data_IF_739091323242
#
_entry.id   IF_739091323242
#
_cell.length_a   1.000
_cell.length_b   1.000
_cell.length_c   1.000
_cell.angle_alpha   90.00
_cell.angle_beta   90.00
_cell.angle_gamma   90.00
#
_symmetry.space_group_name_H-M   'P 1'
#
loop_
_entity.id
_entity.type
_entity.pdbx_description
1 polymer ?
#
# COMPACT_ATOMS: atom_id res chain seq x y z
N UNK A 1 25.64 39.44 48.51
CA UNK A 1 24.59 38.77 47.88
C UNK A 1 25.50 38.41 46.20
N UNK A 2 25.56 36.77 46.54
CA UNK A 2 26.36 36.95 45.02
C UNK A 2 24.90 36.57 43.92
N UNK A 3 24.69 37.63 43.24
CA UNK A 3 23.54 37.87 42.51
C UNK A 3 24.16 36.80 41.20
N UNK A 4 23.09 35.43 41.17
CA UNK A 4 22.98 34.79 40.16
C UNK A 4 22.61 35.11 38.62
N UNK A 5 23.09 35.93 38.05
CA UNK A 5 22.37 35.81 36.52
C UNK A 5 21.72 34.44 35.58
N UNK A 6 20.77 34.94 35.18
CA UNK A 6 19.69 34.54 34.39
C UNK A 6 20.76 34.12 32.77
N UNK A 7 20.83 33.11 32.32
CA UNK A 7 20.79 32.78 30.91
C UNK A 7 20.02 31.61 30.54
N UNK A 8 19.61 32.73 29.62
CA UNK A 8 18.44 32.07 28.46
C UNK A 8 19.00 30.78 28.03
N UNK A 9 17.75 29.97 27.42
CA UNK A 9 18.66 28.72 26.09
C UNK A 9 18.91 29.50 25.25
N UNK A 10 20.39 29.07 24.71
CA UNK A 10 20.52 29.23 23.43
C UNK A 10 20.42 27.91 22.61
N UNK A 11 20.05 27.72 21.33
CA UNK A 11 19.86 26.30 20.27
C UNK A 11 20.98 26.80 19.16
N UNK A 12 21.16 25.80 18.82
CA UNK A 12 21.90 25.67 17.69
C UNK A 12 21.29 25.55 15.97
N UNK A 13 22.01 26.09 14.97
CA UNK A 13 20.97 25.71 13.31
C UNK A 13 20.43 24.66 13.16
N UNK A 14 19.57 24.98 12.77
CA UNK A 14 18.31 23.51 12.38
C UNK A 14 19.50 22.44 11.81
N UNK A 15 19.21 21.55 11.80
CA UNK A 15 19.93 20.43 10.83
C UNK A 15 19.29 19.98 9.57
N UNK A 16 19.67 19.37 8.57
CA UNK A 16 18.82 19.22 7.27
C UNK A 16 17.48 18.02 7.60
N UNK A 17 16.33 18.97 6.15
CA UNK A 17 14.76 17.80 7.12
C UNK A 17 15.68 16.38 6.50
N UNK A 18 14.60 15.53 7.48
CA UNK A 18 14.97 14.02 6.99
C UNK A 18 14.12 13.93 5.45
N UNK A 19 14.66 12.64 5.24
CA UNK A 19 13.77 12.10 3.81
C UNK A 19 11.80 12.16 4.25
N UNK A 20 11.27 11.99 2.67
CA UNK A 20 9.41 12.00 3.19
C UNK A 20 9.70 10.40 4.27
N UNK A 21 8.43 10.67 5.14
CA UNK A 21 8.54 9.48 5.64
C UNK A 21 7.13 8.62 4.62
N UNK A 22 6.70 8.98 3.67
CA UNK A 22 5.86 8.27 2.69
C UNK A 22 6.92 8.21 1.27
N UNK A 23 7.50 6.78 0.76
CA UNK A 23 8.33 6.74 -0.33
C UNK A 23 6.97 7.55 -1.84
N UNK A 24 6.20 7.24 -1.54
CA UNK A 24 4.94 7.95 -2.37
C UNK A 24 4.05 8.65 -2.01
N UNK A 25 3.57 9.59 -2.51
CA UNK A 25 2.24 10.47 -1.96
C UNK A 25 2.42 11.61 -0.68
N UNK A 26 1.18 11.44 -0.12
CA UNK A 26 1.54 12.60 1.09
C UNK A 26 2.05 11.96 2.23
N UNK A 27 3.45 13.00 2.71
CA UNK A 27 3.67 12.12 4.07
C UNK A 27 4.34 13.56 4.83
N UNK A 28 5.35 13.59 5.99
CA UNK A 28 6.05 14.30 6.92
C UNK A 28 7.44 14.02 6.58
N UNK A 29 8.30 15.10 7.03
CA UNK A 29 9.65 14.88 7.58
C UNK A 29 9.84 15.47 7.80
N UNK A 30 11.50 15.54 8.69
CA UNK A 30 11.18 15.97 10.20
C UNK A 30 12.72 16.76 10.17
N UNK A 31 12.96 17.45 11.26
CA UNK A 31 14.27 18.04 11.25
C UNK A 31 14.48 18.58 13.11
N UNK A 32 15.46 18.60 13.63
CA UNK A 32 15.90 18.74 14.38
C UNK A 32 17.22 19.81 14.91
N UNK A 33 17.18 20.48 16.28
CA UNK A 33 18.31 21.28 16.68
C UNK A 33 18.57 20.70 18.00
N UNK A 34 20.04 20.97 18.41
CA UNK A 34 20.40 20.73 19.66
C UNK A 34 20.47 21.65 20.50
N UNK A 35 20.61 21.73 21.80
CA UNK A 35 20.95 23.14 22.87
C UNK A 35 22.09 23.20 23.02
N UNK A 36 22.91 24.50 22.51
CA UNK A 36 24.04 24.86 22.75
C UNK A 36 24.27 25.53 24.11
N UNK A 37 23.36 26.26 24.64
CA UNK A 37 22.97 26.77 26.27
C UNK A 37 22.29 26.42 26.98
N UNK A 38 22.28 25.43 28.17
CA UNK A 38 21.24 25.42 28.60
C UNK A 38 20.81 26.60 29.50
N UNK A 39 19.21 26.90 29.51
CA UNK A 39 19.15 27.44 30.47
C UNK A 39 18.92 27.30 32.10
N UNK A 40 19.57 28.74 32.46
CA UNK A 40 19.99 28.25 34.17
C UNK A 40 19.51 29.43 35.02
N UNK A 41 19.74 29.40 36.17
CA UNK A 41 18.78 30.71 37.12
C UNK A 41 17.61 31.38 37.16
N UNK A 42 16.44 30.76 36.04
CA UNK A 42 15.42 31.33 35.76
C UNK A 42 15.10 31.96 34.33
N UNK A 43 16.41 31.73 33.66
CA UNK A 43 16.31 32.04 32.09
C UNK A 43 15.04 31.05 31.36
N UNK A 44 15.11 31.74 30.13
CA UNK A 44 13.84 31.57 29.25
C UNK A 44 13.81 30.23 28.95
N UNK A 45 12.98 29.24 28.75
CA UNK A 45 13.38 27.99 28.18
C UNK A 45 14.02 27.89 26.77
N UNK A 46 14.26 26.65 26.51
CA UNK A 46 14.42 26.36 24.68
C UNK A 46 13.00 26.82 23.98
N UNK A 47 13.34 26.96 23.14
CA UNK A 47 12.52 26.91 21.57
C UNK A 47 12.34 25.48 21.28
N UNK A 48 11.40 25.74 20.24
CA UNK A 48 11.45 24.22 19.65
C UNK A 48 12.76 23.70 18.96
N UNK A 49 12.85 22.43 19.58
CA UNK A 49 13.80 21.44 18.83
C UNK A 49 13.96 20.94 17.63
N UNK A 50 12.35 20.67 17.95
CA UNK A 50 11.82 19.67 16.70
C UNK A 50 10.82 20.40 15.83
N UNK A 51 11.11 20.05 14.30
CA UNK A 51 9.90 20.53 13.20
C UNK A 51 9.53 19.45 12.68
N UNK A 52 8.15 19.54 11.89
CA UNK A 52 7.90 18.78 11.22
C UNK A 52 7.00 19.44 10.32
N UNK A 53 7.23 19.12 8.74
CA UNK A 53 6.58 19.80 7.65
C UNK A 53 6.11 18.00 6.86
N UNK A 54 4.82 19.20 6.18
CA UNK A 54 4.34 17.86 4.99
C UNK A 54 5.45 17.86 4.04
N UNK A 55 5.60 16.57 3.10
CA UNK A 55 6.13 16.42 2.28
C UNK A 55 4.97 15.90 0.90
N UNK A 56 5.54 15.75 -0.26
CA UNK A 56 4.97 14.84 -1.36
C UNK A 56 5.98 13.71 -1.67
N UNK A 57 6.14 12.49 -1.69
CA UNK A 57 7.15 11.49 -1.99
C UNK A 57 6.71 11.02 -3.87
N UNK A 58 7.79 11.53 -4.15
CA UNK A 58 7.89 11.22 -5.53
C UNK A 58 8.72 9.72 -6.20
N UNK A 59 8.65 9.13 -5.31
CA UNK A 59 9.83 7.57 -5.81
C UNK A 59 9.52 7.20 -6.98
N UNK A 60 9.88 6.30 -7.81
CA UNK A 60 10.33 5.52 -8.78
C UNK A 60 8.74 4.90 -8.91
N UNK A 61 8.72 3.88 -8.04
CA UNK A 61 6.97 3.25 -7.54
C UNK A 61 5.83 3.76 -7.68
N UNK A 62 5.76 5.12 -7.72
CA UNK A 62 4.69 6.60 -7.29
C UNK A 62 3.64 5.71 -8.21
N UNK A 63 3.84 5.64 -9.94
CA UNK A 63 2.99 4.91 -10.04
C UNK A 63 2.06 4.29 -9.98
N UNK A 64 2.75 2.80 -10.12
CA UNK A 64 2.33 1.59 -9.30
C UNK A 64 1.54 2.13 -7.67
N UNK A 65 2.18 2.33 -6.63
CA UNK A 65 1.39 2.57 -5.78
C UNK A 65 0.06 3.59 -5.81
N UNK A 66 -0.12 4.52 -6.82
CA UNK A 66 -1.54 4.95 -7.10
C UNK A 66 -2.45 4.39 -7.94
N UNK A 67 -1.92 2.88 -8.52
CA UNK A 67 -3.32 1.87 -9.10
C UNK A 67 -3.73 1.25 -8.17
N UNK A 68 -4.98 1.31 -7.98
CA UNK A 68 -6.23 1.00 -7.48
C UNK A 68 -6.83 -0.51 -8.09
N UNK A 69 -6.71 -1.88 -7.55
CA UNK A 69 -6.47 -3.10 -8.04
C UNK A 69 -8.39 -3.43 -8.17
N UNK A 70 -8.42 -3.96 -9.35
CA UNK A 70 -10.42 -4.32 -9.40
C UNK A 70 -9.92 -5.58 -9.13
N UNK A 71 -11.05 -6.43 -7.89
CA UNK A 71 -11.22 -7.37 -7.41
C UNK A 71 -12.91 -8.04 -8.05
N UNK A 72 -12.37 -9.60 -8.44
CA UNK A 72 -13.86 -10.66 -8.50
C UNK A 72 -13.06 -11.81 -7.40
N UNK A 73 -14.15 -12.23 -6.81
CA UNK A 73 -14.27 -13.99 -6.34
C UNK A 73 -13.57 -14.49 -7.44
N UNK A 74 -13.00 -15.75 -7.44
CA UNK A 74 -12.77 -16.76 -8.13
C UNK A 74 -13.60 -17.41 -8.87
N UNK A 75 -15.02 -17.40 -8.25
CA UNK A 75 -16.03 -18.16 -8.87
C UNK A 75 -16.08 -17.23 -10.58
N UNK A 76 -15.31 -16.37 -10.65
CA UNK A 76 -15.36 -15.42 -11.84
C UNK A 76 -14.57 -16.32 -13.07
N UNK A 77 -13.45 -17.15 -12.35
CA UNK A 77 -12.80 -17.62 -13.32
C UNK A 77 -13.57 -18.26 -14.45
N UNK A 78 -13.25 -17.77 -16.15
CA UNK A 78 -13.81 -18.69 -17.26
C UNK A 78 -13.24 -20.32 -16.94
N UNK A 79 -14.19 -20.99 -16.34
CA UNK A 79 -13.26 -22.18 -16.46
C UNK A 79 -13.78 -22.71 -17.98
N UNK A 80 -12.87 -23.04 -19.04
CA UNK A 80 -13.08 -23.16 -20.19
C UNK A 80 -13.51 -24.33 -20.93
N UNK A 81 -14.31 -25.22 -19.91
CA UNK A 81 -15.55 -26.67 -20.46
C UNK A 81 -16.62 -25.38 -21.16
N UNK A 82 -16.49 -24.68 -21.85
CA UNK A 82 -17.73 -24.37 -22.18
C UNK A 82 -18.16 -25.47 -23.36
N UNK A 83 -19.20 -26.38 -23.01
CA UNK A 83 -19.52 -27.56 -24.19
C UNK A 83 -20.07 -27.58 -25.62
N UNK A 84 -20.13 -25.72 -25.65
CA UNK A 84 -20.73 -25.32 -26.78
C UNK A 84 -19.38 -24.78 -27.46
N UNK A 85 -18.32 -24.83 -27.06
CA UNK A 85 -16.65 -24.48 -27.85
C UNK A 85 -16.55 -25.32 -29.10
N UNK A 86 -17.05 -24.36 -30.18
CA UNK A 86 -16.16 -25.84 -31.60
C UNK A 86 -15.12 -26.23 -31.56
N UNK A 87 -15.11 -27.84 -32.01
CA UNK A 87 -14.10 -28.62 -31.58
C UNK A 87 -12.69 -28.42 -32.58
N UNK A 88 -13.00 -27.37 -33.58
CA UNK A 88 -11.69 -27.15 -34.31
C UNK A 88 -11.21 -25.47 -34.27
N UNK A 89 -10.98 -25.09 -33.09
CA UNK A 89 -10.37 -23.37 -32.71
C UNK A 89 -9.24 -24.35 -31.45
N UNK A 90 -7.63 -24.67 -32.70
CA UNK A 90 -6.77 -24.49 -31.60
C UNK A 90 -6.51 -23.00 -31.46
N UNK A 91 -6.26 -22.98 -29.93
CA UNK A 91 -5.47 -23.33 -28.69
C UNK A 91 -5.39 -23.89 -27.82
N UNK A 92 -5.48 -24.49 -26.62
CA UNK A 92 -5.08 -24.43 -25.12
C UNK A 92 -3.80 -23.50 -25.42
N UNK A 93 -3.91 -21.98 -25.56
CA UNK A 93 -2.85 -21.10 -24.91
C UNK A 93 -3.28 -21.41 -23.80
N UNK A 94 -2.35 -22.03 -22.58
CA UNK A 94 -2.04 -21.67 -21.49
C UNK A 94 -1.41 -20.16 -21.59
N UNK A 95 -2.52 -19.44 -21.34
CA UNK A 95 -2.54 -17.94 -20.89
C UNK A 95 -1.62 -17.88 -20.08
N UNK A 96 -0.74 -17.12 -19.68
CA UNK A 96 -0.35 -16.68 -18.70
C UNK A 96 -0.57 -15.99 -17.33
N UNK A 97 -0.81 -17.01 -16.69
CA UNK A 97 -0.90 -16.41 -15.09
C UNK A 97 0.14 -16.33 -14.14
N UNK A 98 -0.20 -15.49 -12.81
CA UNK A 98 0.52 -15.42 -11.74
C UNK A 98 -0.09 -14.79 -10.56
N UNK A 99 -0.01 -15.66 -9.64
CA UNK A 99 -0.79 -15.31 -8.39
C UNK A 99 -0.07 -14.01 -7.51
N UNK A 100 -0.58 -13.29 -6.78
CA UNK A 100 -0.14 -12.48 -6.10
C UNK A 100 -0.55 -13.07 -4.47
N UNK A 101 0.42 -12.91 -3.45
CA UNK A 101 -0.26 -13.23 -1.99
C UNK A 101 -0.12 -11.54 -1.25
N UNK A 102 -1.26 -11.39 -1.04
CA UNK A 102 -1.55 -9.44 -0.51
C UNK A 102 -2.05 -9.97 0.77
N UNK A 103 -1.34 -8.90 1.75
CA UNK A 103 -1.95 -9.32 3.01
C UNK A 103 -2.97 -7.73 3.76
N UNK A 104 -4.20 -8.26 3.88
CA UNK A 104 -5.13 -7.08 3.88
C UNK A 104 -4.66 -6.46 4.94
N UNK A 105 -5.00 -4.21 4.75
CA UNK A 105 -4.41 -3.53 5.81
C UNK A 105 -6.21 -3.26 6.46
N UNK A 106 -6.28 -2.83 5.53
CA UNK A 106 -8.32 -2.30 5.62
C UNK A 106 -9.39 -2.81 4.35
N UNK A 107 -10.27 -2.91 5.41
CA UNK A 107 -11.25 -3.48 4.49
C UNK A 107 -12.91 -2.72 4.78
N UNK A 108 -13.41 -1.94 3.67
CA UNK A 108 -14.62 -0.63 4.17
C UNK A 108 -15.79 -1.87 4.77
N UNK A 109 -16.53 -0.83 5.72
CA UNK A 109 -17.81 -2.00 5.95
C UNK A 109 -18.65 -2.67 4.93
N UNK A 110 -19.21 -2.51 4.05
CA UNK A 110 -19.65 -2.89 2.70
C UNK A 110 -18.90 -3.82 2.71
N UNK A 111 -17.99 -4.50 2.63
CA UNK A 111 -16.99 -5.68 2.28
C UNK A 111 -18.26 -6.96 2.77
N UNK A 112 -18.76 -6.93 4.48
CA UNK A 112 -19.04 -7.22 5.18
C UNK A 112 -20.60 -7.93 4.96
N UNK A 113 -20.93 -7.07 3.95
CA UNK A 113 -22.67 -7.25 2.92
C UNK A 113 -22.48 -8.45 2.30
N UNK A 114 -21.54 -9.09 1.33
CA UNK A 114 -21.19 -10.23 0.66
C UNK A 114 -20.57 -11.20 1.07
N UNK A 115 -20.71 -12.27 1.12
CA UNK A 115 -20.20 -13.22 1.28
C UNK A 115 -18.90 -13.71 0.89
N UNK A 116 -18.38 -13.79 -0.44
CA UNK A 116 -17.50 -13.93 -0.72
C UNK A 116 -15.98 -12.54 -0.18
N UNK A 117 -16.91 -11.20 0.12
CA UNK A 117 -15.94 -10.37 0.39
C UNK A 117 -15.95 -10.21 1.85
N UNK A 118 -16.97 -10.95 2.50
CA UNK A 118 -16.45 -10.70 3.76
C UNK A 118 -15.62 -11.07 4.45
N UNK A 119 -14.77 -11.76 3.82
CA UNK A 119 -13.96 -12.78 4.00
C UNK A 119 -12.29 -11.72 4.17
N UNK A 120 -12.50 -10.46 3.44
CA UNK A 120 -11.47 -9.42 3.23
C UNK A 120 -11.35 -9.05 4.49
N UNK A 121 -11.10 -9.51 5.56
CA UNK A 121 -10.67 -8.91 6.97
C UNK A 121 -9.26 -8.24 7.29
N UNK A 122 -8.95 -7.66 8.19
CA UNK A 122 -7.52 -6.94 8.50
C UNK A 122 -6.72 -7.87 8.76
N UNK A 123 -5.22 -8.03 8.14
CA UNK A 123 -4.56 -8.78 8.93
C UNK A 123 -4.30 -10.70 8.21
N UNK A 124 -5.39 -10.83 7.31
CA UNK A 124 -5.74 -12.24 6.62
C UNK A 124 -4.82 -11.81 5.25
N UNK A 125 -4.54 -12.74 4.66
CA UNK A 125 -3.60 -13.11 3.62
C UNK A 125 -4.52 -13.69 2.45
N UNK A 126 -4.63 -13.11 1.61
CA UNK A 126 -5.42 -13.73 0.57
C UNK A 126 -4.67 -13.83 -0.52
N UNK A 127 -5.13 -14.63 -1.66
CA UNK A 127 -4.33 -14.82 -3.30
C UNK A 127 -5.40 -14.43 -4.02
N UNK A 128 -4.59 -13.37 -4.93
CA UNK A 128 -5.14 -13.11 -6.10
C UNK A 128 -4.47 -13.50 -7.46
N UNK A 129 -5.58 -13.92 -8.46
CA UNK A 129 -4.59 -14.44 -9.76
C UNK A 129 -5.04 -13.65 -10.75
N UNK A 130 -3.93 -12.78 -10.92
CA UNK A 130 -3.94 -12.24 -12.78
C UNK A 130 -3.73 -12.83 -13.88
N UNK A 131 -4.49 -13.05 -14.60
CA UNK A 131 -4.69 -13.47 -15.98
C UNK A 131 -4.58 -13.13 -17.07
N UNK A 132 -3.90 -13.44 -18.16
CA UNK A 132 -3.71 -12.64 -19.73
C UNK A 132 -4.45 -11.35 -19.58
N UNK A 133 -5.76 -11.85 -19.70
CA UNK A 133 -6.81 -10.81 -20.27
C UNK A 133 -7.15 -9.43 -19.07
N UNK A 134 -6.31 -9.70 -18.08
CA UNK A 134 -6.25 -8.05 -16.90
C UNK A 134 -5.02 -7.75 -16.77
N UNK A 135 -3.74 -8.49 -17.97
CA UNK A 135 -2.62 -8.17 -17.82
C UNK A 135 -2.47 -6.43 -18.95
N UNK A 136 -1.52 -5.82 -18.45
CA UNK A 136 -1.19 -4.83 -19.11
C UNK A 136 -0.01 -5.32 -20.02
N UNK A 137 0.39 -4.08 -21.03
CA UNK A 137 1.30 -4.17 -21.83
C UNK A 137 3.36 -5.02 -20.96
N UNK A 138 3.29 -4.60 -19.79
CA UNK A 138 4.14 -5.72 -19.11
C UNK A 138 4.01 -6.42 -18.47
N UNK A 139 2.81 -7.31 -18.61
CA UNK A 139 2.68 -8.72 -18.44
C UNK A 139 2.16 -8.20 -16.41
N UNK A 140 1.22 -7.29 -16.38
CA UNK A 140 1.37 -7.12 -14.52
C UNK A 140 -0.04 -6.57 -14.75
N UNK A 141 -0.77 -6.96 -13.30
CA UNK A 141 -2.30 -6.73 -13.69
C UNK A 141 -1.75 -5.44 -12.58
N UNK A 142 -3.01 -4.24 -13.10
CA UNK A 142 -2.98 -3.26 -12.29
C UNK A 142 -3.10 -3.19 -11.03
N UNK A 143 -2.51 -2.32 -10.36
CA UNK A 143 -2.93 -2.34 -8.13
C UNK A 143 -2.33 -3.73 -8.54
N UNK A 144 -1.72 -5.06 -8.67
CA UNK A 144 -1.10 -6.03 -8.18
C UNK A 144 -0.37 -6.14 -6.81
N UNK A 145 0.09 -5.01 -6.57
CA UNK A 145 0.66 -4.43 -5.11
C UNK A 145 2.14 -4.23 -5.36
N UNK A 146 2.71 -3.87 -3.86
CA UNK A 146 4.25 -4.10 -3.96
C UNK A 146 4.50 -4.34 -2.39
N UNK A 147 6.19 -4.71 -2.70
CA UNK A 147 6.44 -4.84 -1.15
C UNK A 147 6.56 -3.82 -0.53
N UNK A 148 6.27 -4.09 1.00
CA UNK A 148 6.51 -2.79 1.52
C UNK A 148 5.30 -1.44 1.38
N UNK A 149 4.76 -1.41 0.45
CA UNK A 149 4.03 -0.01 0.24
C UNK A 149 2.47 -0.76 0.46
N UNK A 150 1.53 0.39 1.32
CA UNK A 150 -0.16 -0.23 0.73
C UNK A 150 -0.46 0.20 -0.52
N UNK A 151 -0.90 -0.70 -1.37
CA UNK A 151 -1.94 -0.15 -2.48
C UNK A 151 -3.03 -0.23 -1.99
N UNK A 152 -3.99 -0.12 -3.00
CA UNK A 152 -5.75 0.22 -2.89
C UNK A 152 -6.14 -0.71 -3.90
N UNK A 153 -7.51 -1.17 -3.18
CA UNK A 153 -8.30 -2.16 -4.49
C UNK A 153 -9.82 -1.78 -4.33
N UNK A 154 -10.67 -2.13 -4.71
CA UNK A 154 -11.76 -2.37 -4.77
C UNK A 154 -12.48 -3.76 -5.02
N UNK A 155 -13.67 -3.60 -4.56
CA UNK A 155 -14.23 -5.08 -5.13
C UNK A 155 -15.64 -5.03 -6.32
N UNK A 156 -14.76 -5.45 -7.51
CA UNK A 156 -15.99 -4.60 -8.78
C UNK A 156 -17.55 -5.03 -8.47
N UNK A 157 -17.84 -6.22 -8.11
CA UNK A 157 -19.03 -6.73 -7.56
C UNK A 157 -19.69 -6.71 -6.53
N UNK A 158 -19.20 -5.51 -5.46
CA UNK A 158 -19.79 -4.92 -4.24
C UNK A 158 -19.33 -3.57 -3.95
N UNK A 159 -20.47 -2.96 -4.31
CA UNK A 159 -20.56 -1.42 -4.42
C UNK A 159 -20.38 -0.88 -2.96
N UNK A 160 -19.31 -0.16 -3.12
CA UNK A 160 -18.78 0.39 -1.99
C UNK A 160 -17.04 -0.35 -0.78
N UNK A 161 -17.70 -1.54 -1.17
CA UNK A 161 -16.15 -2.46 -0.61
C UNK A 161 -14.79 -2.32 -1.64
N UNK A 162 -13.91 -1.67 -0.87
CA UNK A 162 -13.11 -1.41 -1.33
C UNK A 162 -11.53 -1.73 0.37
N UNK A 163 -10.91 -1.26 0.16
CA UNK A 163 -9.69 -1.62 1.21
C UNK A 163 -8.30 -1.19 0.31
N UNK A 164 -7.06 -1.48 1.49
CA UNK A 164 -5.49 -2.00 0.93
C UNK A 164 -5.43 -3.01 1.15
N UNK A 165 -4.06 -3.28 0.63
CA UNK A 165 -3.24 -4.62 1.35
C UNK A 165 -1.86 -3.93 1.08
N UNK A 166 -0.96 -4.58 1.40
CA UNK A 166 0.39 -4.87 1.01
C UNK A 166 0.88 -6.22 0.61
N UNK A 167 1.45 -6.37 -0.31
CA UNK A 167 2.49 -7.62 -1.39
C UNK A 167 3.15 -8.26 -0.09
N UNK A 168 2.88 -9.65 -0.51
CA UNK A 168 3.96 -10.73 0.56
C UNK A 168 4.76 -11.30 -0.81
N UNK A 169 4.02 -11.82 -1.38
CA UNK A 169 4.90 -12.60 -2.54
C UNK A 169 4.35 -12.21 -3.77
N UNK A 170 5.02 -12.71 -4.79
CA UNK A 170 4.13 -13.12 -6.24
C UNK A 170 4.77 -14.35 -6.87
N UNK A 171 4.08 -15.23 -7.44
CA UNK A 171 4.56 -16.36 -8.29
C UNK A 171 4.11 -16.99 -9.56
N UNK A 172 4.61 -17.00 -10.73
CA UNK A 172 4.05 -17.28 -12.13
C UNK A 172 3.83 -18.89 -12.18
N UNK A 173 3.79 -19.76 -11.16
CA UNK A 173 3.56 -20.46 -10.88
C UNK A 173 2.55 -21.09 -9.91
N UNK A 174 1.41 -19.89 -10.93
CA UNK A 174 -0.15 -19.62 -10.45
C UNK A 174 -1.05 -20.99 -9.48
N UNK A 175 -1.39 -21.47 -7.98
CA UNK A 175 -2.17 -22.25 -7.43
C UNK A 175 -2.49 -21.17 -6.48
N UNK A 176 -3.32 -20.46 -6.80
CA UNK A 176 -4.14 -20.18 -5.53
C UNK A 176 -5.61 -20.98 -4.83
N UNK A 177 -5.75 -21.25 -3.38
CA UNK A 177 -6.70 -21.72 -2.53
C UNK A 177 -8.11 -21.49 -3.11
N UNK A 178 -8.73 -22.13 -2.75
CA UNK A 178 -10.07 -22.05 -2.75
C UNK A 178 -10.91 -20.86 -2.33
N UNK A 179 -11.62 -19.97 -2.62
CA UNK A 179 -12.03 -18.19 -2.19
C UNK A 179 -11.11 -17.51 -2.57
N UNK A 180 -10.68 -17.71 -3.63
CA UNK A 180 -9.44 -16.67 -4.13
C UNK A 180 -9.85 -15.59 -4.84
N UNK A 181 -8.86 -14.35 -5.06
CA UNK A 181 -9.43 -13.57 -5.63
C UNK A 181 -8.78 -13.43 -7.56
N UNK A 182 -9.61 -12.71 -8.42
CA UNK A 182 -8.42 -12.24 -9.21
C UNK A 182 -9.32 -10.97 -9.65
N UNK A 183 -8.18 -10.58 -10.56
CA UNK A 183 -7.62 -9.30 -11.07
C UNK A 183 -9.11 -9.14 -12.17
N UNK A 184 -9.03 -7.74 -12.47
CA UNK A 184 -9.88 -7.27 -13.70
C UNK A 184 -9.58 -6.05 -13.98
#
# INVERSE_FOLDING_TARGET
>A
MFQMSAIDCVVGPWAGWSECSAPCGVGSKERSRQVTVPPRNGGAPCPDLKQRRGCYGHGPLCSSAKEVAKILPDSFKRNFKDPWRRPHMLMKEEMPSYCVQLRVKQASAPCRLNMWSAQLVRERSVCAECQSDAMDSNQHCGGDGLETIRTFWTAASVPGCHGSWVRESSSENCRCPMHSLLFV
#
